data_IF_590920147227
#
_entry.id   IF_590920147227
#
_cell.length_a   1.000
_cell.length_b   1.000
_cell.length_c   1.000
_cell.angle_alpha   90.00
_cell.angle_beta   90.00
_cell.angle_gamma   90.00
#
_symmetry.space_group_name_H-M   'P 1'
#
loop_
_entity.id
_entity.type
_entity.pdbx_description
1 polymer ?
#
# COMPACT_ATOMS: atom_id res chain seq x y z
N UNK A 1 8.17 27.14 -22.29
CA UNK A 1 9.02 26.18 -21.87
C UNK A 1 8.33 25.53 -20.44
N UNK A 2 8.47 24.22 -20.73
CA UNK A 2 7.89 23.12 -19.02
C UNK A 2 9.60 23.32 -18.35
N UNK A 3 9.42 23.22 -16.68
CA UNK A 3 9.16 22.07 -16.34
C UNK A 3 8.43 21.69 -15.17
N UNK A 4 7.50 20.92 -14.89
CA UNK A 4 6.78 20.74 -14.33
C UNK A 4 7.46 19.94 -12.88
N UNK A 5 8.12 20.66 -11.81
CA UNK A 5 8.18 20.15 -10.15
C UNK A 5 6.83 20.26 -9.87
N UNK A 6 5.75 19.47 -9.69
CA UNK A 6 5.04 18.95 -8.97
C UNK A 6 4.95 18.03 -7.95
N UNK A 7 6.12 18.49 -6.90
CA UNK A 7 6.74 18.06 -5.77
C UNK A 7 5.39 17.26 -5.20
N UNK A 8 5.65 16.25 -4.74
CA UNK A 8 4.48 15.60 -3.95
C UNK A 8 4.03 16.29 -2.53
N UNK A 9 3.32 17.37 -3.17
CA UNK A 9 3.62 18.35 -1.71
C UNK A 9 2.11 17.94 -0.47
N UNK A 10 2.47 16.89 0.11
CA UNK A 10 2.17 17.20 2.12
C UNK A 10 0.97 17.45 1.89
N UNK A 11 -0.24 17.17 1.20
CA UNK A 11 -1.21 16.92 1.54
C UNK A 11 -0.96 15.91 2.52
N UNK A 12 -1.67 15.87 3.68
CA UNK A 12 -2.16 14.76 4.58
C UNK A 12 -2.63 13.52 4.01
N UNK A 13 -2.14 12.95 3.69
CA UNK A 13 -2.01 11.26 3.44
C UNK A 13 -3.43 10.73 4.04
N UNK A 14 -4.33 11.25 3.78
CA UNK A 14 -5.47 10.45 4.61
C UNK A 14 -5.66 9.45 3.94
N UNK A 15 -5.40 8.36 4.97
CA UNK A 15 -5.93 7.09 4.99
C UNK A 15 -7.27 6.42 4.91
N UNK A 16 -7.13 6.18 3.68
CA UNK A 16 -8.74 5.84 3.23
C UNK A 16 -9.42 4.45 3.35
N UNK A 17 -8.45 3.16 3.84
CA UNK A 17 -8.63 2.15 3.58
C UNK A 17 -7.98 1.61 5.63
N UNK A 18 -9.35 0.79 6.04
CA UNK A 18 -8.67 0.16 7.00
C UNK A 18 -7.49 -0.96 6.89
N UNK A 19 -7.33 -1.80 5.93
CA UNK A 19 -6.17 -2.53 5.82
C UNK A 19 -4.82 -1.63 5.70
N UNK A 20 -4.36 -0.36 5.41
CA UNK A 20 -3.45 0.35 5.39
C UNK A 20 -3.59 1.02 6.65
N UNK A 21 -4.59 1.55 6.99
CA UNK A 21 -4.49 1.86 8.69
C UNK A 21 -3.85 1.06 9.38
N UNK A 22 -4.36 -1.03 9.50
CA UNK A 22 -4.33 -1.47 10.50
C UNK A 22 -2.55 -1.89 10.09
N UNK A 23 -2.54 -1.63 8.93
CA UNK A 23 -0.73 -1.86 8.25
C UNK A 23 0.26 -1.08 9.22
N UNK A 24 -0.26 0.36 9.32
CA UNK A 24 0.50 1.84 9.60
C UNK A 24 0.55 1.75 11.27
N UNK A 25 -0.66 1.77 11.71
CA UNK A 25 -0.73 1.97 13.52
C UNK A 25 0.38 1.41 14.46
N UNK A 26 0.64 0.38 14.28
CA UNK A 26 1.74 0.15 14.65
C UNK A 26 3.17 0.57 14.60
N UNK A 27 3.41 1.26 13.31
CA UNK A 27 4.73 1.62 12.76
C UNK A 27 4.58 2.89 13.31
N UNK A 28 3.28 3.93 13.67
CA UNK A 28 3.45 5.03 13.67
C UNK A 28 3.68 5.14 15.91
N UNK A 29 2.88 3.89 15.94
CA UNK A 29 2.87 3.92 17.53
C UNK A 29 4.19 3.74 18.31
N UNK A 30 5.64 2.49 17.30
CA UNK A 30 6.52 2.30 17.39
C UNK A 30 7.37 3.41 17.61
N UNK A 31 7.52 4.42 16.08
CA UNK A 31 8.00 5.63 16.01
C UNK A 31 7.61 6.77 16.71
N UNK A 32 6.12 6.70 17.10
CA UNK A 32 5.42 7.98 18.07
C UNK A 32 6.40 7.76 19.21
N UNK A 33 6.39 6.93 20.07
CA UNK A 33 7.70 6.18 21.25
C UNK A 33 8.47 6.31 21.10
N UNK A 34 9.47 6.18 20.19
CA UNK A 34 10.75 6.32 19.68
C UNK A 34 10.92 7.92 20.14
N UNK A 35 10.05 8.95 19.50
CA UNK A 35 10.14 10.52 19.42
C UNK A 35 10.16 11.10 20.67
N UNK A 36 9.34 10.42 21.28
CA UNK A 36 8.57 11.15 22.75
C UNK A 36 9.42 10.35 24.15
N UNK A 37 10.11 8.88 24.10
CA UNK A 37 11.34 8.91 24.75
C UNK A 37 11.98 9.98 25.54
N UNK A 38 12.15 10.41 26.30
CA UNK A 38 12.45 11.61 27.40
C UNK A 38 14.14 10.82 27.33
N UNK A 39 15.29 11.32 27.46
CA UNK A 39 16.34 11.13 27.40
C UNK A 39 16.86 11.51 28.20
N UNK A 40 17.04 10.34 29.13
CA UNK A 40 18.25 10.09 30.46
C UNK A 40 19.48 10.10 30.26
N UNK A 41 20.32 10.96 29.98
CA UNK A 41 21.25 11.42 30.16
C UNK A 41 21.97 10.63 28.89
N UNK A 42 23.17 11.43 27.91
CA UNK A 42 23.85 11.13 26.17
C UNK A 42 24.07 10.11 25.50
N UNK A 43 24.75 10.50 24.23
CA UNK A 43 24.86 9.44 23.15
C UNK A 43 25.50 8.37 24.32
N UNK A 44 24.45 7.43 25.11
CA UNK A 44 25.34 6.39 25.56
C UNK A 44 25.88 5.03 24.57
N UNK A 45 27.60 5.57 25.07
CA UNK A 45 28.12 4.24 24.43
C UNK A 45 27.75 2.81 25.78
N UNK A 46 26.92 2.32 25.38
CA UNK A 46 26.08 1.00 25.34
C UNK A 46 27.41 0.55 25.58
N UNK A 47 27.58 -0.15 27.01
CA UNK A 47 29.13 -0.89 27.37
C UNK A 47 28.52 -2.43 27.62
N UNK A 48 27.18 -2.96 27.64
CA UNK A 48 26.72 -4.11 28.21
C UNK A 48 26.62 -4.76 26.50
N UNK A 49 27.35 -5.54 26.19
CA UNK A 49 28.09 -6.71 24.86
C UNK A 49 26.27 -7.24 24.64
N UNK A 50 25.51 -7.78 25.74
CA UNK A 50 23.85 -8.46 25.15
C UNK A 50 22.95 -7.16 25.18
N UNK A 51 23.22 -5.78 25.20
CA UNK A 51 22.43 -4.98 25.09
C UNK A 51 22.93 -4.58 22.85
N UNK A 52 23.93 -4.36 22.84
CA UNK A 52 24.35 -4.36 22.06
C UNK A 52 23.97 -5.19 20.61
N UNK A 53 24.41 -6.84 21.23
CA UNK A 53 23.82 -7.34 20.06
C UNK A 53 22.26 -7.41 20.18
N UNK A 54 22.16 -7.35 21.02
CA UNK A 54 20.36 -7.21 20.91
C UNK A 54 19.72 -5.78 20.16
N UNK A 55 20.26 -4.95 19.32
CA UNK A 55 20.23 -3.68 18.87
C UNK A 55 21.05 -4.40 17.48
N UNK A 56 21.51 -5.17 17.59
CA UNK A 56 21.91 -5.46 16.28
C UNK A 56 21.68 -6.17 15.22
N UNK A 57 20.68 -7.00 16.21
CA UNK A 57 19.58 -8.04 15.81
C UNK A 57 18.10 -7.94 15.31
N UNK A 58 18.00 -6.53 15.96
CA UNK A 58 16.61 -5.59 15.89
C UNK A 58 17.04 -5.15 14.17
N UNK A 59 17.90 -4.45 14.15
CA UNK A 59 18.32 -3.79 13.10
C UNK A 59 18.33 -4.55 11.61
N UNK A 60 19.02 -6.02 11.55
CA UNK A 60 18.89 -7.05 10.89
C UNK A 60 17.64 -7.43 10.73
N UNK A 61 16.76 -7.48 11.55
CA UNK A 61 15.81 -8.01 11.38
C UNK A 61 14.82 -7.06 10.64
N UNK A 62 14.96 -5.56 10.83
CA UNK A 62 14.06 -4.95 10.21
C UNK A 62 14.39 -4.83 8.74
N UNK A 63 15.84 -4.97 8.70
CA UNK A 63 16.52 -4.70 7.25
C UNK A 63 16.06 -6.08 6.46
N UNK A 64 15.74 -6.67 6.81
CA UNK A 64 15.40 -8.20 6.13
C UNK A 64 13.68 -8.59 6.09
N UNK A 65 12.95 -7.95 6.84
CA UNK A 65 11.83 -7.49 6.67
C UNK A 65 11.09 -6.55 5.67
N UNK A 66 12.09 -5.52 5.48
CA UNK A 66 11.95 -4.08 4.32
C UNK A 66 12.46 -5.31 3.07
N UNK A 67 13.26 -5.72 3.11
CA UNK A 67 13.91 -6.41 1.91
C UNK A 67 13.08 -7.68 1.41
N UNK A 68 12.05 -8.26 2.45
CA UNK A 68 11.01 -8.80 1.98
C UNK A 68 10.20 -8.02 1.22
N UNK A 69 9.73 -7.37 2.24
CA UNK A 69 8.09 -5.97 1.77
C UNK A 69 8.67 -5.67 0.25
N UNK A 70 9.58 -5.02 0.14
CA UNK A 70 10.19 -4.52 -1.44
C UNK A 70 10.33 -5.46 -2.36
N UNK A 71 10.68 -6.37 -2.06
CA UNK A 71 10.44 -8.03 -3.17
C UNK A 71 9.08 -7.69 -3.55
N UNK A 72 8.04 -7.52 -2.54
CA UNK A 72 6.78 -8.00 -3.02
C UNK A 72 6.25 -6.79 -3.56
N UNK A 73 6.87 -5.74 -3.50
CA UNK A 73 6.39 -4.41 -3.99
C UNK A 73 6.40 -4.55 -5.27
N UNK A 74 8.44 -4.86 -5.25
CA UNK A 74 9.10 -4.55 -6.55
C UNK A 74 8.41 -5.76 -7.95
N UNK A 75 7.89 -6.96 -7.77
CA UNK A 75 7.20 -7.89 -8.26
C UNK A 75 5.96 -7.50 -8.99
N UNK A 76 5.41 -7.18 -7.74
CA UNK A 76 3.91 -6.06 -8.28
C UNK A 76 4.09 -4.89 -9.04
N UNK A 77 5.02 -4.15 -9.19
CA UNK A 77 5.32 -3.19 -10.05
C UNK A 77 5.52 -3.51 -11.09
N UNK A 78 6.00 -4.82 -11.19
CA UNK A 78 6.70 -5.83 -12.90
C UNK A 78 5.32 -5.74 -13.48
N UNK A 79 4.20 -6.11 -12.49
CA UNK A 79 2.97 -6.37 -13.32
C UNK A 79 2.13 -5.17 -13.67
N UNK A 80 2.07 -3.96 -13.30
CA UNK A 80 1.82 -3.14 -13.50
C UNK A 80 2.51 -1.94 -13.81
N UNK A 81 2.88 -1.94 -15.35
CA UNK A 81 3.52 -0.57 -16.35
C UNK A 81 3.26 0.44 -15.54
N UNK A 82 1.84 0.76 -15.71
CA UNK A 82 1.45 2.20 -15.68
C UNK A 82 2.10 2.93 -14.27
N UNK A 83 2.29 2.15 -13.27
CA UNK A 83 3.08 2.96 -12.39
C UNK A 83 4.58 2.30 -11.38
N UNK A 84 4.79 1.37 -12.52
CA UNK A 84 6.21 0.97 -11.86
C UNK A 84 7.29 1.55 -11.22
N UNK A 85 7.33 2.65 -12.47
CA UNK A 85 8.38 3.65 -11.94
C UNK A 85 8.11 3.97 -10.51
N UNK A 86 6.96 4.72 -10.10
CA UNK A 86 6.35 4.86 -8.92
C UNK A 86 6.84 4.49 -7.80
N UNK A 87 6.39 3.05 -8.15
CA UNK A 87 6.31 1.76 -7.14
C UNK A 87 7.69 1.36 -6.80
N UNK A 88 8.63 1.61 -7.51
CA UNK A 88 10.10 1.34 -8.05
C UNK A 88 11.12 2.09 -6.99
N UNK A 89 10.41 3.10 -7.22
CA UNK A 89 11.24 4.27 -6.56
C UNK A 89 10.80 4.38 -4.95
N UNK A 90 9.73 3.89 -4.86
CA UNK A 90 9.02 4.08 -3.29
C UNK A 90 9.24 2.70 -2.89
N UNK A 91 9.84 2.08 -3.34
CA UNK A 91 10.82 0.49 -2.66
C UNK A 91 11.82 1.16 -2.87
N UNK A 92 12.53 1.67 -3.32
CA UNK A 92 13.87 1.99 -3.13
C UNK A 92 14.21 2.91 -1.95
N UNK A 93 13.53 3.69 -2.30
CA UNK A 93 13.61 4.74 -0.43
C UNK A 93 13.12 3.90 0.73
N UNK A 94 12.26 2.45 0.64
CA UNK A 94 12.00 1.98 1.86
C UNK A 94 13.42 1.16 2.31
N UNK A 95 13.90 0.77 0.67
CA UNK A 95 15.07 -0.30 1.23
C UNK A 95 16.36 0.81 1.63
N UNK A 96 16.55 1.83 1.05
CA UNK A 96 17.78 2.89 1.53
C UNK A 96 17.16 2.95 2.87
N UNK A 97 16.30 3.22 3.18
CA UNK A 97 15.59 4.14 4.98
C UNK A 97 16.36 2.56 6.00
N UNK A 98 15.87 1.24 5.44
CA UNK A 98 16.18 0.03 6.16
C UNK A 98 17.49 -0.18 6.01
N UNK A 99 18.30 -0.07 5.26
CA UNK A 99 19.90 0.00 5.64
C UNK A 99 20.45 1.28 6.15
N UNK A 100 19.71 1.94 6.05
CA UNK A 100 20.20 3.14 7.27
C UNK A 100 20.28 3.09 8.61
N UNK A 101 19.29 1.95 8.91
CA UNK A 101 18.89 1.73 10.53
C UNK A 101 19.67 0.21 10.91
N UNK A 102 20.22 -0.56 9.84
CA UNK A 102 20.58 -1.48 10.07
C UNK A 102 22.43 -1.04 10.24
N UNK A 103 23.21 0.34 9.16
CA UNK A 103 23.89 0.94 9.75
C UNK A 103 24.21 1.30 11.21
N UNK A 104 23.12 2.63 11.49
CA UNK A 104 22.75 2.94 12.86
C UNK A 104 22.67 1.84 13.70
N UNK A 105 21.98 0.66 13.40
CA UNK A 105 22.38 -0.58 14.50
C UNK A 105 23.58 -1.38 14.84
N UNK A 106 24.53 -1.22 13.89
CA UNK A 106 25.84 -1.66 13.51
C UNK A 106 26.58 -2.05 15.19
N UNK A 107 27.15 -2.69 15.14
CA UNK A 107 28.26 -2.89 16.17
C UNK A 107 29.74 -2.47 15.38
N UNK A 108 30.27 -1.86 16.17
CA UNK A 108 31.52 -1.25 15.50
C UNK A 108 32.56 -1.52 16.67
N UNK A 109 34.09 -1.98 16.70
CA UNK A 109 34.91 -2.17 17.08
C UNK A 109 35.99 -1.05 17.46
N UNK A 110 35.89 -0.34 18.94
CA UNK A 110 36.96 0.82 19.18
C UNK A 110 38.38 0.27 18.66
N UNK A 111 39.02 0.67 18.80
CA UNK A 111 40.99 0.82 18.52
C UNK A 111 41.24 0.00 19.96
N UNK A 112 40.70 -0.23 20.95
CA UNK A 112 40.64 -1.15 21.64
C UNK A 112 40.34 -2.38 21.71
N UNK A 113 39.56 -2.87 20.96
CA UNK A 113 38.91 -4.24 20.41
C UNK A 113 37.54 -4.24 21.27
N UNK A 114 37.12 -3.16 21.88
CA UNK A 114 35.56 -3.43 22.46
C UNK A 114 34.59 -3.03 21.81
N UNK A 115 33.79 -3.61 21.47
CA UNK A 115 32.06 -3.54 20.96
C UNK A 115 31.50 -2.36 21.03
N UNK A 116 31.46 -1.13 20.91
CA UNK A 116 30.44 -0.04 20.35
C UNK A 116 29.43 0.10 19.71
N UNK A 117 28.46 0.58 20.14
CA UNK A 117 27.72 1.15 19.05
C UNK A 117 27.04 2.66 19.36
N UNK A 118 27.57 3.53 18.23
CA UNK A 118 27.13 4.94 18.22
C UNK A 118 25.77 5.21 17.66
N UNK A 119 24.63 4.77 18.66
CA UNK A 119 23.26 5.26 17.97
C UNK A 119 22.94 6.52 18.43
N UNK A 120 22.66 7.08 17.50
CA UNK A 120 22.15 8.11 17.24
C UNK A 120 20.95 8.34 17.01
N UNK A 121 20.27 8.98 17.69
CA UNK A 121 18.35 8.90 18.34
C UNK A 121 18.03 9.58 17.37
N UNK A 122 18.69 10.60 17.01
CA UNK A 122 17.95 12.04 15.87
C UNK A 122 18.65 10.94 14.60
N UNK A 123 19.42 10.60 14.25
CA UNK A 123 19.31 9.30 12.64
C UNK A 123 18.78 8.66 12.73
N UNK A 124 18.35 7.67 14.11
CA UNK A 124 17.46 6.78 13.89
C UNK A 124 16.13 6.98 13.82
N UNK A 125 15.91 8.32 14.44
CA UNK A 125 14.08 8.50 14.40
C UNK A 125 14.10 8.99 12.44
N UNK A 126 15.39 9.82 12.53
CA UNK A 126 15.17 10.01 10.92
C UNK A 126 15.07 9.14 9.82
N UNK A 127 15.82 8.33 10.40
CA UNK A 127 15.63 6.82 9.46
C UNK A 127 14.22 5.93 9.30
N UNK A 128 14.17 5.89 11.07
CA UNK A 128 12.69 5.44 11.23
C UNK A 128 11.01 5.96 10.19
N UNK A 129 11.39 7.17 10.14
CA UNK A 129 10.21 8.49 9.60
C UNK A 129 10.35 8.33 8.05
N UNK A 130 11.39 8.22 7.46
CA UNK A 130 11.58 7.83 5.85
C UNK A 130 11.39 6.53 5.85
N UNK A 131 11.61 5.58 6.49
CA UNK A 131 11.26 3.81 6.22
C UNK A 131 9.37 4.36 6.33
N UNK A 132 8.88 4.93 7.34
CA UNK A 132 7.38 4.46 7.64
C UNK A 132 7.09 5.24 6.01
N UNK A 133 7.60 7.01 6.07
CA UNK A 133 7.01 7.53 4.72
C UNK A 133 7.13 6.77 3.64
N UNK A 134 7.97 6.24 2.97
CA UNK A 134 8.23 4.89 1.92
C UNK A 134 7.16 3.96 2.16
N UNK A 135 7.36 3.19 3.49
CA UNK A 135 6.16 2.57 3.13
C UNK A 135 4.47 2.49 2.72
N UNK A 136 4.01 3.93 3.83
CA UNK A 136 3.00 4.70 3.14
C UNK A 136 2.96 4.58 1.88
N UNK A 137 3.71 5.10 1.02
CA UNK A 137 3.71 5.30 -0.74
C UNK A 137 3.49 4.35 -1.59
N UNK A 138 4.35 3.14 -0.98
CA UNK A 138 4.17 1.28 -1.67
C UNK A 138 2.76 1.33 -1.50
N UNK A 139 2.44 1.01 -0.01
CA UNK A 139 1.13 0.41 0.21
C UNK A 139 -0.08 1.88 -0.22
N UNK A 140 -0.31 2.75 -0.53
CA UNK A 140 -1.12 3.65 -1.07
C UNK A 140 -0.66 3.69 -2.75
N UNK A 141 0.14 3.47 -3.17
CA UNK A 141 0.72 2.56 -4.76
C UNK A 141 -0.09 1.58 -5.40
N UNK A 142 -0.14 0.64 -4.06
CA UNK A 142 -0.68 -0.38 -4.33
C UNK A 142 -2.20 -0.38 -4.31
N UNK A 143 -2.87 0.66 -3.06
CA UNK A 143 -4.06 0.75 -3.15
C UNK A 143 -4.64 0.91 -4.66
N UNK A 144 -3.62 2.11 -5.36
CA UNK A 144 -4.37 2.73 -6.34
C UNK A 144 -4.34 1.42 -7.67
N UNK A 145 -3.64 0.46 -7.74
CA UNK A 145 -3.76 -0.79 -8.20
C UNK A 145 -5.20 -1.33 -8.32
N UNK A 146 -5.94 -1.72 -6.76
CA UNK A 146 -6.81 -1.91 -7.08
C UNK A 146 -8.12 -0.95 -7.32
N UNK A 147 -7.75 0.21 -7.04
CA UNK A 147 -8.81 1.26 -7.69
C UNK A 147 -8.56 1.11 -9.65
N UNK A 148 -7.56 0.96 -10.13
CA UNK A 148 -7.71 0.86 -11.59
C UNK A 148 -7.92 -0.41 -11.91
N UNK A 149 -8.29 -1.21 -11.57
CA UNK A 149 -8.63 -2.72 -11.64
C UNK A 149 -10.11 -2.51 -11.73
N UNK A 150 -10.77 -2.00 -10.09
CA UNK A 150 -11.93 -1.88 -10.28
C UNK A 150 -12.75 -1.24 -11.69
N UNK A 151 -12.06 -0.03 -11.69
CA UNK A 151 -12.75 0.89 -12.91
C UNK A 151 -12.70 0.36 -14.48
N UNK A 152 -11.25 -0.56 -14.43
CA UNK A 152 -11.32 -1.42 -15.66
C UNK A 152 -12.09 -2.39 -15.79
N UNK A 153 -12.68 -3.09 -14.92
CA UNK A 153 -13.51 -4.29 -14.93
C UNK A 153 -15.03 -3.56 -15.17
N UNK A 154 -15.17 -1.72 -14.19
CA UNK A 154 -16.41 -0.95 -14.61
C UNK A 154 -16.66 -0.79 -16.35
N UNK A 155 -15.62 -0.38 -16.88
CA UNK A 155 -15.00 0.04 -18.06
C UNK A 155 -15.70 -1.24 -19.10
N UNK A 156 -15.20 -2.13 -19.19
CA UNK A 156 -15.71 -3.68 -19.93
C UNK A 156 -17.34 -3.65 -19.68
N UNK A 157 -17.74 -3.95 -18.17
CA UNK A 157 -18.90 -4.40 -17.63
C UNK A 157 -20.05 -3.05 -18.65
N UNK A 158 -19.69 -1.68 -18.58
CA UNK A 158 -20.36 -0.66 -19.58
C UNK A 158 -20.09 -0.87 -21.25
N UNK A 159 -18.98 -1.25 -21.54
CA UNK A 159 -18.66 -1.88 -22.97
C UNK A 159 -19.58 -2.79 -23.46
N UNK A 160 -20.02 -4.10 -22.93
CA UNK A 160 -20.82 -4.80 -22.88
C UNK A 160 -22.25 -4.51 -22.82
N UNK A 161 -22.51 -3.79 -22.09
CA UNK A 161 -24.18 -3.08 -22.08
C UNK A 161 -24.42 -2.59 -23.04
N UNK A 162 -23.06 -1.78 -23.79
CA UNK A 162 -23.77 -0.97 -24.72
C UNK A 162 -23.82 -2.06 -26.17
N UNK A 163 -23.11 -2.85 -25.64
CA UNK A 163 -23.36 -3.94 -27.18
C UNK A 163 -24.88 -4.41 -26.77
N UNK A 164 -24.88 -4.75 -25.76
CA UNK A 164 -26.56 -5.47 -25.46
C UNK A 164 -27.16 -4.87 -26.04
N UNK A 165 -27.41 -3.37 -25.81
CA UNK A 165 -28.98 -3.04 -26.88
C UNK A 165 -28.50 -2.76 -28.21
N UNK A 166 -27.50 -2.89 -28.94
CA UNK A 166 -27.68 -3.42 -29.92
C UNK A 166 -28.35 -4.56 -30.97
N UNK A 167 -28.48 -5.40 -29.90
CA UNK A 167 -27.97 -7.07 -30.27
C UNK A 167 -29.77 -7.15 -31.11
N UNK A 168 -29.84 -8.01 -32.21
CA UNK A 168 -31.06 -8.30 -32.66
C UNK A 168 -31.21 -9.89 -33.05
N UNK A 169 -30.52 -10.41 -32.70
CA UNK A 169 -30.77 -12.32 -32.33
C UNK A 169 -30.58 -12.59 -31.08
N UNK A 170 -31.29 -12.98 -30.58
CA UNK A 170 -31.48 -14.37 -29.64
C UNK A 170 -30.16 -14.94 -29.19
N UNK A 171 -29.82 -15.42 -30.28
CA UNK A 171 -28.40 -16.68 -29.38
C UNK A 171 -27.09 -15.29 -29.50
N UNK A 172 -26.87 -13.78 -30.04
CA UNK A 172 -25.91 -13.25 -29.76
C UNK A 172 -26.21 -12.58 -28.54
N UNK A 173 -27.25 -11.97 -28.12
CA UNK A 173 -27.72 -11.65 -26.93
C UNK A 173 -27.61 -12.66 -25.78
N UNK A 174 -27.60 -13.97 -25.58
CA UNK A 174 -27.25 -15.06 -24.77
C UNK A 174 -25.98 -15.51 -24.83
N UNK A 175 -25.16 -15.16 -25.60
CA UNK A 175 -23.50 -15.28 -26.07
C UNK A 175 -23.19 -13.95 -25.16
N UNK A 176 -23.33 -12.70 -25.17
CA UNK A 176 -23.03 -11.66 -25.11
C UNK A 176 -23.76 -11.37 -23.43
N UNK A 177 -24.73 -11.92 -22.75
CA UNK A 177 -25.36 -11.77 -21.53
C UNK A 177 -24.30 -12.55 -20.91
N UNK A 178 -24.07 -13.48 -21.56
CA UNK A 178 -22.79 -14.83 -20.36
C UNK A 178 -21.89 -13.93 -20.39
N UNK A 179 -21.10 -13.00 -21.18
CA UNK A 179 -19.79 -12.68 -21.19
C UNK A 179 -20.16 -11.25 -19.94
N UNK A 180 -21.41 -10.41 -20.02
CA UNK A 180 -21.67 -10.03 -19.52
C UNK A 180 -21.83 -10.06 -18.07
N UNK A 181 -22.31 -11.10 -17.53
CA UNK A 181 -22.84 -12.08 -16.19
C UNK A 181 -20.86 -12.32 -15.59
N UNK A 182 -20.49 -12.76 -16.40
CA UNK A 182 -18.90 -13.09 -15.92
C UNK A 182 -17.91 -11.76 -15.14
N UNK A 183 -18.23 -10.84 -16.49
CA UNK A 183 -17.89 -9.66 -15.66
C UNK A 183 -18.60 -8.58 -14.16
N UNK A 184 -20.06 -9.17 -14.41
CA UNK A 184 -20.61 -8.39 -13.10
C UNK A 184 -20.15 -9.22 -11.99
N UNK A 185 -20.34 -10.61 -12.44
CA UNK A 185 -19.57 -11.37 -10.96
C UNK A 185 -17.75 -10.61 -10.50
N UNK A 186 -17.08 -10.79 -11.44
CA UNK A 186 -15.52 -9.82 -11.24
C UNK A 186 -16.16 -8.29 -10.33
N UNK A 187 -16.82 -8.00 -11.00
CA UNK A 187 -16.96 -6.28 -10.05
C UNK A 187 -17.66 -6.40 -9.44
N UNK A 188 -18.49 -7.65 -8.48
CA UNK A 188 -19.49 -7.18 -7.46
C UNK A 188 -18.31 -7.95 -6.52
N UNK A 189 -16.90 -8.79 -6.63
CA UNK A 189 -16.59 -9.16 -5.81
C UNK A 189 -15.07 -8.04 -5.26
N UNK A 190 -14.57 -7.02 -6.63
CA UNK A 190 -13.72 -6.28 -6.07
C UNK A 190 -14.80 -5.01 -5.42
N UNK A 191 -15.90 -4.98 -5.71
CA UNK A 191 -16.39 -3.45 -5.43
C UNK A 191 -16.90 -4.35 -3.94
N UNK A 192 -17.54 -5.43 -3.76
CA UNK A 192 -17.36 -5.88 -2.41
C UNK A 192 -15.89 -5.76 -1.49
N UNK A 193 -15.41 -6.46 -1.85
CA UNK A 193 -13.94 -6.23 -0.94
C UNK A 193 -13.64 -4.68 -1.20
N UNK A 194 -13.54 -4.16 -1.76
CA UNK A 194 -13.37 -2.35 -1.62
C UNK A 194 -14.40 -1.92 -0.91
N UNK A 195 -15.42 -1.99 -0.56
CA UNK A 195 -17.08 -1.20 0.33
C UNK A 195 -16.05 -2.31 1.86
N UNK A 196 -16.04 -3.25 1.72
CA UNK A 196 -15.47 -3.72 3.45
C UNK A 196 -14.40 -3.33 3.87
N UNK A 197 -13.42 -2.79 2.68
CA UNK A 197 -12.24 -2.42 3.65
C UNK A 197 -11.85 -0.48 3.46
N UNK A 198 -13.28 -0.12 2.98
CA UNK A 198 -13.59 1.38 2.92
C UNK A 198 -13.57 2.19 4.54
N UNK A 199 -12.98 3.04 5.26
CA UNK A 199 -13.03 3.75 6.50
C UNK A 199 -14.42 4.61 6.65
N UNK A 200 -14.55 5.31 5.19
CA UNK A 200 -15.78 6.76 5.47
C UNK A 200 -16.62 5.89 5.32
N UNK A 201 -17.62 5.64 6.42
CA UNK A 201 -19.17 5.33 6.50
C UNK A 201 -19.84 5.53 4.90
N UNK A 202 -19.93 6.80 4.76
CA UNK A 202 -20.85 7.32 3.74
C UNK A 202 -20.32 6.60 2.20
N UNK A 203 -19.42 6.83 1.87
CA UNK A 203 -18.62 5.92 1.01
C UNK A 203 -18.96 4.82 0.92
N UNK A 204 -18.67 3.71 1.70
CA UNK A 204 -19.58 2.48 2.18
C UNK A 204 -20.54 2.30 1.52
N UNK A 205 -21.55 2.66 2.39
CA UNK A 205 -22.97 2.59 2.07
C UNK A 205 -23.25 3.55 0.85
N UNK A 206 -22.65 4.40 0.19
CA UNK A 206 -23.23 4.68 -1.31
C UNK A 206 -22.53 3.51 -2.22
N UNK A 207 -21.71 2.68 -2.15
CA UNK A 207 -20.76 1.66 -2.84
C UNK A 207 -21.85 0.61 -2.88
N UNK A 208 -22.34 0.06 -1.55
CA UNK A 208 -23.35 -0.67 -1.27
C UNK A 208 -24.42 -0.35 -1.73
N UNK A 209 -25.03 0.72 -1.78
CA UNK A 209 -26.74 1.01 -2.78
C UNK A 209 -26.04 0.77 -3.77
N UNK A 210 -25.21 1.79 -4.62
CA UNK A 210 -25.11 1.33 -5.63
C UNK A 210 -24.68 -0.21 -6.60
N UNK A 211 -23.97 -1.03 -5.60
CA UNK A 211 -23.90 -2.51 -6.08
C UNK A 211 -25.52 -2.81 -6.10
N UNK A 212 -26.07 -2.93 -5.07
CA UNK A 212 -28.04 -3.69 -4.90
C UNK A 212 -28.28 -2.83 -5.92
N UNK A 213 -28.27 -1.37 -6.55
CA UNK A 213 -29.03 -1.18 -7.95
C UNK A 213 -28.63 -1.59 -9.41
N UNK A 214 -27.24 -2.35 -9.00
CA UNK A 214 -27.13 -2.74 -10.29
C UNK A 214 -27.06 -4.18 -10.16
N UNK A 215 -26.67 -4.73 -9.05
CA UNK A 215 -27.43 -6.40 -9.37
C UNK A 215 -29.05 -6.82 -9.94
N UNK A 216 -29.91 -6.20 -9.62
CA UNK A 216 -32.11 -5.51 -9.39
C UNK A 216 -31.37 -5.19 -10.72
N UNK A 217 -30.84 -4.61 -11.56
CA UNK A 217 -30.77 -3.62 -12.86
C UNK A 217 -30.35 -5.08 -14.02
N UNK A 218 -29.30 -6.03 -13.63
CA UNK A 218 -28.89 -6.56 -14.09
C UNK A 218 -30.06 -8.03 -14.64
N UNK A 219 -30.83 -8.37 -13.42
CA UNK A 219 -32.30 -9.53 -13.59
C UNK A 219 -33.25 -8.65 -14.13
N UNK A 220 -33.37 -7.57 -14.24
CA UNK A 220 -34.35 -6.67 -15.10
C UNK A 220 -34.53 -6.80 -16.70
N UNK A 221 -32.75 -6.46 -17.00
CA UNK A 221 -32.39 -6.63 -18.53
C UNK A 221 -32.44 -7.91 -19.16
N UNK A 222 -32.38 -9.42 -18.00
CA UNK A 222 -32.66 -10.48 -18.64
C UNK A 222 -33.89 -11.11 -18.64
N UNK A 223 -34.90 -10.25 -17.92
CA UNK A 223 -36.44 -9.68 -18.23
C UNK A 223 -37.21 -9.19 -19.42
N UNK A 224 -36.65 -8.14 -19.65
CA UNK A 224 -36.83 -7.09 -21.00
C UNK A 224 -36.53 -7.72 -22.01
N UNK A 225 -35.23 -8.53 -21.98
CA UNK A 225 -34.94 -8.69 -23.28
C UNK A 225 -35.45 -10.08 -24.10
N UNK A 226 -36.58 -10.92 -23.10
CA UNK A 226 -37.62 -11.94 -23.92
C UNK A 226 -38.37 -11.17 -24.88
#
# INVERSE_FOLDING_TARGET
MAIANKSFSQKSLEIKTKSIETTLVPLVTQISTLVNFKEKSRPSLTTNEKTLQAINRVGDAVYMAVERFVSVGESIANENLEIKSDLIDACREARSAGEAIKRITCIEYDTFGKPVCITDRQSMIQAARSLLSAVTRVLLLADMIVVKQIISIKKKVISTLNRLETVTSFSEFIKLFGIYGSQMVELAHLTGDRQNDLKDERRRSQLSASRTILEKSTMLILTSSK
#
